data_IF_664116075222
#
_entry.id   IF_664116075222
#
_cell.length_a   1.000
_cell.length_b   1.000
_cell.length_c   1.000
_cell.angle_alpha   90.00
_cell.angle_beta   90.00
_cell.angle_gamma   90.00
#
_symmetry.space_group_name_H-M   'P 1'
#
loop_
_entity.id
_entity.type
_entity.pdbx_description
1 polymer ?
#
# COMPACT_ATOMS: atom_id res chain seq x y z
N UNK A 1 -4.73 -51.70 12.96
CA UNK A 1 -3.78 -51.24 14.01
C UNK A 1 -3.02 -52.88 14.01
N UNK A 2 -1.38 -51.99 13.33
CA UNK A 2 -0.14 -52.69 13.77
C UNK A 2 0.40 -52.01 14.79
N UNK A 3 1.18 -51.42 15.70
CA UNK A 3 2.01 -51.12 16.08
C UNK A 3 3.50 -51.51 15.82
N UNK A 4 4.24 -50.81 15.22
CA UNK A 4 5.28 -51.12 15.21
C UNK A 4 6.52 -50.68 16.08
N UNK A 5 6.95 -51.16 16.98
CA UNK A 5 7.62 -51.40 17.74
C UNK A 5 9.28 -51.03 17.73
N UNK A 6 9.68 -50.27 17.38
CA UNK A 6 10.87 -49.49 17.38
C UNK A 6 11.41 -49.74 18.10
N UNK A 7 13.22 -50.54 18.35
CA UNK A 7 13.85 -50.81 19.52
C UNK A 7 14.74 -49.80 20.11
N UNK A 8 14.89 -49.80 20.84
CA UNK A 8 15.30 -48.67 21.60
C UNK A 8 16.93 -48.68 22.42
N UNK A 9 17.35 -49.25 21.04
CA UNK A 9 18.64 -49.04 21.19
C UNK A 9 19.49 -48.33 20.25
N UNK A 10 19.25 -47.11 19.69
CA UNK A 10 20.22 -46.25 19.52
C UNK A 10 20.68 -44.44 20.37
N UNK A 11 20.17 -44.76 21.77
CA UNK A 11 20.68 -43.85 22.19
C UNK A 11 22.68 -43.70 22.91
N UNK A 12 23.01 -43.37 21.60
CA UNK A 12 24.63 -43.38 21.59
C UNK A 12 24.91 -41.98 21.53
N UNK A 13 25.36 -41.74 22.74
CA UNK A 13 26.64 -40.58 22.93
C UNK A 13 26.64 -39.31 21.64
N UNK A 14 25.94 -38.67 21.89
CA UNK A 14 26.28 -37.29 21.31
C UNK A 14 27.44 -36.90 22.55
N UNK A 15 28.47 -36.84 21.74
CA UNK A 15 29.88 -36.39 21.71
C UNK A 15 29.36 -35.05 22.12
N UNK A 16 29.92 -34.09 22.80
CA UNK A 16 30.22 -32.46 22.94
C UNK A 16 30.98 -32.12 22.06
N UNK A 17 31.69 -32.77 21.07
CA UNK A 17 32.84 -32.32 19.71
C UNK A 17 32.12 -32.39 18.61
N UNK A 18 31.09 -33.29 18.52
CA UNK A 18 30.08 -33.37 17.21
C UNK A 18 29.13 -31.50 17.16
N UNK A 19 28.74 -31.48 18.32
CA UNK A 19 27.88 -30.37 18.35
C UNK A 19 28.42 -29.01 17.99
N UNK A 20 30.02 -28.67 18.72
CA UNK A 20 31.11 -28.01 18.19
C UNK A 20 31.02 -27.55 17.16
N UNK A 21 31.48 -28.54 16.74
CA UNK A 21 32.29 -28.98 14.82
C UNK A 21 30.86 -28.47 13.97
N UNK A 22 29.76 -29.08 14.59
CA UNK A 22 28.49 -28.80 13.33
C UNK A 22 28.26 -27.11 14.02
N UNK A 23 27.69 -26.63 15.25
CA UNK A 23 27.95 -25.28 15.08
C UNK A 23 28.44 -24.06 14.64
N UNK A 24 30.06 -24.67 14.28
CA UNK A 24 31.38 -24.00 13.73
C UNK A 24 30.90 -23.56 12.36
N UNK A 25 30.86 -25.07 11.76
CA UNK A 25 30.43 -24.95 10.70
C UNK A 25 29.23 -24.43 9.94
N UNK A 26 28.22 -24.59 10.71
CA UNK A 26 26.76 -23.63 10.57
C UNK A 26 26.84 -22.35 10.64
N UNK A 27 27.53 -21.66 11.36
CA UNK A 27 27.96 -20.13 11.78
C UNK A 27 28.83 -19.85 10.65
N UNK A 28 30.13 -20.89 10.00
CA UNK A 28 30.73 -19.85 8.77
C UNK A 28 29.88 -20.49 7.46
N UNK A 29 28.60 -20.91 6.83
CA UNK A 29 27.67 -20.59 6.45
C UNK A 29 27.05 -19.97 6.26
N UNK A 30 26.60 -19.54 7.65
CA UNK A 30 25.46 -18.50 7.99
C UNK A 30 26.32 -16.78 7.73
N UNK A 31 27.88 -16.83 7.87
CA UNK A 31 28.41 -15.42 7.88
C UNK A 31 28.32 -15.81 6.43
N UNK A 32 29.44 -16.69 5.41
CA UNK A 32 29.07 -16.52 3.94
C UNK A 32 28.03 -16.06 3.21
N UNK A 33 26.93 -16.52 3.70
CA UNK A 33 25.70 -16.29 3.14
C UNK A 33 24.88 -14.61 3.60
N UNK A 34 25.71 -14.04 4.94
CA UNK A 34 25.20 -13.12 5.00
C UNK A 34 26.40 -11.82 4.10
N UNK A 35 27.91 -12.24 3.96
CA UNK A 35 28.57 -11.56 3.33
C UNK A 35 28.26 -11.58 1.74
N UNK A 36 27.39 -12.53 0.88
CA UNK A 36 27.39 -12.64 -0.02
C UNK A 36 26.00 -11.94 -0.11
N UNK A 37 25.04 -12.03 0.63
CA UNK A 37 23.71 -10.68 0.55
C UNK A 37 24.49 -9.38 0.64
N UNK A 38 25.49 -9.14 1.67
CA UNK A 38 26.07 -7.47 1.57
C UNK A 38 26.33 -7.13 0.19
N UNK A 39 26.81 -8.19 0.02
CA UNK A 39 27.54 -7.68 -1.79
C UNK A 39 26.70 -7.75 -2.80
N UNK A 40 26.02 -8.59 -2.67
CA UNK A 40 25.15 -8.16 -3.90
C UNK A 40 23.81 -6.94 -3.40
N UNK A 41 23.66 -6.81 -1.81
CA UNK A 41 22.69 -5.43 -1.88
C UNK A 41 23.94 -3.80 -2.39
N UNK A 42 24.66 -3.89 -1.92
CA UNK A 42 25.74 -3.13 -2.53
C UNK A 42 26.06 -3.19 -3.91
N UNK A 43 26.51 -4.46 -4.67
CA UNK A 43 26.14 -4.15 -6.38
C UNK A 43 25.24 -3.74 -6.79
N UNK A 44 23.95 -4.09 -6.09
CA UNK A 44 22.72 -3.69 -6.40
C UNK A 44 22.44 -2.33 -5.94
N UNK A 45 22.97 -1.55 -4.87
CA UNK A 45 23.41 -0.19 -4.90
C UNK A 45 24.06 0.82 -5.79
N UNK A 46 24.88 -0.30 -6.43
CA UNK A 46 25.84 1.00 -7.51
C UNK A 46 25.26 1.08 -8.72
N UNK A 47 24.55 -0.57 -8.64
CA UNK A 47 23.81 -0.74 -10.32
C UNK A 47 22.26 0.74 -10.08
N UNK A 48 21.97 0.25 -9.11
CA UNK A 48 20.95 1.34 -9.08
C UNK A 48 20.69 2.95 -9.02
N UNK A 49 22.20 3.32 -8.22
CA UNK A 49 22.90 4.49 -8.24
C UNK A 49 23.25 4.93 -9.47
N UNK A 50 24.27 4.31 -10.83
CA UNK A 50 24.23 4.39 -12.09
C UNK A 50 23.04 4.51 -13.02
N UNK A 51 21.91 3.46 -12.82
CA UNK A 51 20.45 4.09 -13.06
C UNK A 51 20.00 5.03 -13.25
N UNK A 52 20.05 5.66 -11.46
CA UNK A 52 19.19 6.89 -11.04
C UNK A 52 20.01 7.99 -11.55
N UNK A 53 21.14 7.45 -12.35
CA UNK A 53 22.13 9.37 -12.84
C UNK A 53 21.61 9.45 -14.05
N UNK A 54 21.32 8.69 -14.96
CA UNK A 54 20.70 8.61 -16.30
C UNK A 54 19.26 9.32 -16.40
N UNK A 55 19.44 10.28 -17.15
CA UNK A 55 18.03 10.57 -17.33
C UNK A 55 16.65 10.50 -18.12
N UNK A 56 16.88 9.45 -19.13
CA UNK A 56 16.33 8.45 -19.51
C UNK A 56 15.57 7.54 -19.01
N UNK A 57 16.11 6.81 -17.74
CA UNK A 57 15.88 5.60 -16.62
C UNK A 57 15.10 6.73 -15.68
N UNK A 58 15.64 7.38 -15.13
CA UNK A 58 14.73 8.72 -14.45
C UNK A 58 13.19 8.77 -15.21
N UNK A 59 13.19 9.21 -16.30
CA UNK A 59 11.54 9.30 -16.70
C UNK A 59 11.19 8.12 -16.88
N UNK A 60 11.63 7.20 -17.34
CA UNK A 60 11.03 5.82 -17.13
C UNK A 60 10.35 5.04 -15.75
N UNK A 61 11.17 5.52 -14.92
CA UNK A 61 10.79 5.22 -13.33
C UNK A 61 10.07 6.05 -12.77
N UNK A 62 9.86 7.32 -12.80
CA UNK A 62 8.93 7.92 -12.98
C UNK A 62 7.56 7.65 -13.73
N UNK A 63 7.57 7.24 -14.76
CA UNK A 63 6.24 7.05 -15.67
C UNK A 63 5.89 5.46 -15.59
N UNK A 64 6.67 4.48 -15.20
CA UNK A 64 6.10 3.30 -14.34
C UNK A 64 5.85 3.57 -13.23
N UNK A 65 6.23 4.56 -12.19
CA UNK A 65 5.95 4.84 -10.92
C UNK A 65 4.24 5.11 -11.13
N UNK A 66 4.02 6.16 -12.11
CA UNK A 66 2.34 6.82 -12.20
C UNK A 66 2.00 6.00 -12.51
N UNK A 67 1.80 4.86 -13.57
CA UNK A 67 1.34 4.07 -14.13
C UNK A 67 0.98 2.70 -12.69
N UNK A 68 1.93 2.54 -12.24
CA UNK A 68 1.71 1.54 -10.84
C UNK A 68 0.81 1.95 -9.78
N UNK A 69 1.29 3.37 -9.51
CA UNK A 69 0.11 4.47 -8.92
C UNK A 69 -0.88 4.07 -8.70
N UNK A 70 -1.35 4.38 -10.64
CA UNK A 70 -2.81 4.26 -11.23
C UNK A 70 -3.18 2.75 -10.79
N UNK A 71 -2.47 2.14 -11.25
CA UNK A 71 -2.95 0.09 -11.02
C UNK A 71 -3.34 -0.17 -9.43
N UNK A 72 -2.39 0.14 -8.82
CA UNK A 72 -2.54 -0.29 -7.02
C UNK A 72 -3.78 1.16 -6.56
N UNK A 73 -3.89 2.01 -6.67
CA UNK A 73 -4.91 2.70 -5.88
C UNK A 73 -6.56 1.89 -6.92
N UNK A 74 -6.36 1.72 -8.32
CA UNK A 74 -7.67 0.90 -8.60
C UNK A 74 -8.03 0.39 -7.85
N UNK A 75 -7.03 -0.45 -7.00
CA UNK A 75 -7.50 -1.78 -6.40
C UNK A 75 -8.11 -1.59 -4.93
N UNK A 76 -8.30 -0.42 -4.41
CA UNK A 76 -8.97 0.39 -3.30
C UNK A 76 -10.55 0.19 -2.99
N UNK A 77 -10.58 -1.07 -2.27
CA UNK A 77 -12.15 -0.96 -1.88
C UNK A 77 -12.44 -0.51 -0.54
N UNK A 78 -13.79 -0.50 -0.27
CA UNK A 78 -14.57 0.14 0.81
C UNK A 78 -16.31 -0.72 0.86
N UNK A 79 -16.56 -1.09 1.76
CA UNK A 79 -17.85 -2.00 2.04
C UNK A 79 -17.88 -2.70 0.49
N UNK A 80 -16.90 -3.38 -0.43
CA UNK A 80 -16.74 -4.13 -1.31
C UNK A 80 -16.77 -3.80 -2.81
N UNK A 81 -16.97 -2.50 -2.56
CA UNK A 81 -16.86 -1.54 -4.11
C UNK A 81 -15.83 -0.76 -4.41
N UNK A 82 -15.61 -0.53 -6.18
CA UNK A 82 -14.61 0.27 -6.32
C UNK A 82 -14.36 1.71 -5.86
N UNK A 83 -13.45 2.33 -5.11
CA UNK A 83 -13.07 3.88 -5.25
C UNK A 83 -12.72 4.62 -6.01
N UNK A 84 -13.52 5.45 -6.09
CA UNK A 84 -12.59 6.98 -7.04
C UNK A 84 -11.55 7.80 -6.63
N UNK A 85 -10.42 6.82 -5.94
CA UNK A 85 -8.89 7.29 -5.47
C UNK A 85 -7.89 7.36 -6.87
N UNK A 86 -8.19 6.60 -8.12
CA UNK A 86 -7.63 7.06 -9.05
C UNK A 86 -7.65 8.23 -9.68
N UNK A 87 -9.13 8.37 -9.87
CA UNK A 87 -9.49 9.81 -10.19
C UNK A 87 -9.04 11.23 -9.61
N UNK A 88 -8.91 11.55 -8.08
CA UNK A 88 -8.41 12.05 -7.35
C UNK A 88 -6.72 12.52 -7.29
N UNK A 89 -6.36 11.19 -7.97
CA UNK A 89 -4.46 11.43 -7.62
C UNK A 89 -4.30 12.26 -9.53
N UNK A 90 -5.55 11.69 -10.61
CA UNK A 90 -6.06 11.72 -11.79
C UNK A 90 -5.83 13.65 -11.56
N UNK A 91 -6.66 14.05 -11.36
CA UNK A 91 -6.91 15.26 -10.94
C UNK A 91 -5.81 15.92 -10.52
N UNK A 92 -5.66 15.55 -9.56
CA UNK A 92 -4.41 16.17 -8.82
C UNK A 92 -2.74 16.41 -9.85
N UNK A 93 -2.25 15.56 -10.48
CA UNK A 93 -1.39 15.20 -11.59
C UNK A 93 -1.76 15.72 -12.68
N UNK A 94 -0.63 16.22 -13.83
CA UNK A 94 -0.58 16.81 -14.49
C UNK A 94 -0.41 16.52 -15.52
N UNK A 95 -0.99 16.35 -16.89
CA UNK A 95 0.46 16.16 -18.66
C UNK A 95 0.46 15.20 -18.60
N UNK A 96 1.94 14.54 -18.70
CA UNK A 96 2.21 12.78 -19.23
C UNK A 96 1.87 11.84 -17.90
N UNK A 97 2.44 12.41 -16.43
CA UNK A 97 2.20 11.59 -15.38
C UNK A 97 0.66 11.26 -15.01
N UNK A 98 -0.08 12.56 -15.62
CA UNK A 98 -1.92 12.01 -15.19
C UNK A 98 -2.11 11.34 -16.20
N UNK A 99 -1.63 11.24 -17.40
CA UNK A 99 -2.49 10.37 -18.97
C UNK A 99 -1.75 8.69 -17.84
N UNK A 100 -0.59 8.69 -17.55
CA UNK A 100 -0.41 7.02 -17.10
C UNK A 100 -0.49 6.72 -15.88
N UNK A 101 -0.88 7.49 -14.90
CA UNK A 101 -2.18 7.07 -14.14
C UNK A 101 -3.62 6.91 -14.01
N UNK A 102 -3.43 7.68 -15.18
CA UNK A 102 -5.39 7.28 -16.10
C UNK A 102 -5.12 5.71 -16.86
N UNK A 103 -4.34 5.46 -17.34
CA UNK A 103 -4.00 4.32 -17.87
C UNK A 103 -3.89 3.27 -16.82
N UNK A 104 -3.00 3.58 -16.17
CA UNK A 104 -2.71 2.53 -15.05
C UNK A 104 -4.03 2.08 -13.76
N UNK A 105 -4.77 2.95 -13.84
CA UNK A 105 -5.68 3.09 -12.96
C UNK A 105 -7.07 2.22 -13.79
N UNK A 106 -7.33 2.72 -15.04
CA UNK A 106 -7.97 1.92 -15.97
C UNK A 106 -7.93 0.37 -16.29
N UNK A 107 -6.90 0.15 -16.59
CA UNK A 107 -5.97 -1.53 -16.55
C UNK A 107 -6.17 -2.12 -15.00
N UNK A 108 -6.15 -1.19 -13.73
CA UNK A 108 -6.48 -1.33 -12.88
C UNK A 108 -7.93 -1.84 -12.62
N UNK A 109 -8.27 -1.02 -13.06
CA UNK A 109 -10.36 -1.17 -12.48
C UNK A 109 -10.64 -2.20 -13.26
N UNK A 110 -10.44 -2.56 -14.49
CA UNK A 110 -11.01 -3.54 -15.23
C UNK A 110 -9.77 -5.00 -14.79
N UNK A 111 -9.10 -4.87 -14.56
CA UNK A 111 -8.10 -6.30 -13.47
C UNK A 111 -8.42 -6.41 -12.40
N UNK A 112 -8.85 -5.73 -11.45
CA UNK A 112 -9.86 -6.25 -9.94
C UNK A 112 -10.88 -6.27 -10.31
N UNK A 113 -11.66 -5.65 -11.01
CA UNK A 113 -13.51 -5.39 -10.63
C UNK A 113 -13.94 -6.01 -11.65
N UNK A 114 -13.33 -6.59 -13.04
CA UNK A 114 -13.67 -6.61 -14.47
C UNK A 114 -15.17 -5.61 -14.29
N UNK A 115 -16.29 -6.06 -14.57
CA UNK A 115 -17.45 -5.45 -15.25
C UNK A 115 -17.96 -4.04 -14.41
N UNK A 116 -17.57 -4.40 -12.79
CA UNK A 116 -17.53 -3.30 -12.11
C UNK A 116 -16.81 -2.38 -12.46
N UNK A 117 -15.76 -2.97 -12.42
CA UNK A 117 -14.40 -1.90 -12.70
C UNK A 117 -15.02 -0.86 -14.02
N UNK A 118 -15.85 -0.84 -14.84
CA UNK A 118 -16.56 0.40 -16.00
C UNK A 118 -16.89 1.35 -15.40
N UNK A 119 -16.91 1.94 -14.14
CA UNK A 119 -17.66 2.96 -13.55
C UNK A 119 -16.13 3.69 -13.14
N UNK A 120 -15.52 2.92 -12.91
CA UNK A 120 -13.78 3.47 -12.67
C UNK A 120 -13.01 3.62 -13.50
N UNK A 121 -13.10 3.11 -14.52
CA UNK A 121 -13.05 3.85 -15.69
C UNK A 121 -13.41 5.07 -16.27
N UNK A 122 -14.89 5.43 -16.73
CA UNK A 122 -15.16 6.06 -16.64
C UNK A 122 -14.75 7.30 -15.60
N UNK A 123 -15.03 7.39 -14.81
CA UNK A 123 -14.26 8.14 -13.51
C UNK A 123 -13.02 9.04 -14.09
N UNK A 124 -12.08 7.77 -14.28
CA UNK A 124 -10.87 8.24 -14.38
C UNK A 124 -10.48 8.78 -15.92
N UNK A 125 -11.29 8.79 -16.91
CA UNK A 125 -11.36 8.48 -18.24
C UNK A 125 -11.97 10.24 -18.69
N UNK A 126 -13.12 10.69 -17.80
CA UNK A 126 -13.36 12.07 -17.14
C UNK A 126 -12.71 12.82 -17.17
N UNK A 127 -11.66 12.43 -15.78
CA UNK A 127 -11.08 12.93 -14.97
C UNK A 127 -9.67 13.06 -15.92
N UNK A 128 -9.25 12.58 -16.40
CA UNK A 128 -8.29 12.92 -17.21
C UNK A 128 -8.71 13.66 -18.52
N UNK A 129 -9.76 14.14 -19.35
CA UNK A 129 -10.07 14.90 -19.79
C UNK A 129 -10.17 16.10 -19.04
N UNK A 130 -10.53 16.34 -18.13
CA UNK A 130 -10.63 17.55 -17.71
C UNK A 130 -9.48 18.23 -16.98
N UNK A 131 -8.14 17.23 -16.61
CA UNK A 131 -6.91 17.44 -16.43
C UNK A 131 -6.06 18.29 -17.91
N UNK A 132 -6.60 17.68 -18.81
CA UNK A 132 -5.98 17.81 -20.07
C UNK A 132 -6.51 19.13 -20.84
N UNK A 133 -7.54 19.61 -20.07
CA UNK A 133 -8.68 20.87 -20.47
C UNK A 133 -8.40 22.08 -19.81
N UNK A 134 -8.36 21.89 -18.82
CA UNK A 134 -8.05 22.70 -17.82
C UNK A 134 -6.51 22.92 -17.39
N UNK A 135 -5.68 22.62 -18.09
CA UNK A 135 -3.96 23.15 -18.56
C UNK A 135 -3.42 23.29 -16.58
N UNK A 136 -2.31 23.33 -16.57
CA UNK A 136 -0.95 22.49 -15.69
C UNK A 136 -0.77 24.09 -14.62
N UNK A 137 -1.23 25.65 -14.56
CA UNK A 137 -1.03 26.59 -14.01
C UNK A 137 -1.64 27.08 -13.36
N UNK A 138 -2.93 27.47 -14.08
CA UNK A 138 -4.14 28.24 -13.04
C UNK A 138 -4.48 27.86 -11.96
N UNK A 139 -5.36 26.55 -11.87
CA UNK A 139 -6.58 26.19 -11.33
C UNK A 139 -5.53 25.44 -9.78
N UNK A 140 -4.70 25.52 -9.57
CA UNK A 140 -4.52 24.41 -8.16
C UNK A 140 -3.73 25.83 -7.14
N UNK A 141 -3.46 26.78 -7.49
CA UNK A 141 -2.96 27.94 -6.82
C UNK A 141 -3.96 29.10 -6.56
N UNK A 142 -4.95 29.42 -7.47
CA UNK A 142 -6.00 30.67 -7.77
C UNK A 142 -7.35 29.65 -7.07
N UNK A 143 -8.03 28.10 -7.09
CA UNK A 143 -9.15 27.92 -6.69
C UNK A 143 -8.97 26.51 -6.30
N UNK A 144 -7.74 26.45 -4.74
CA UNK A 144 -8.42 25.24 -4.08
C UNK A 144 -9.71 24.32 -4.28
N UNK A 145 -10.89 24.92 -4.14
CA UNK A 145 -11.91 23.73 -4.74
C UNK A 145 -12.17 23.59 -5.61
N UNK A 146 -11.78 24.27 -6.49
CA UNK A 146 -12.08 23.70 -7.88
C UNK A 146 -11.60 22.07 -7.98
N UNK A 147 -10.49 21.64 -7.78
CA UNK A 147 -10.62 20.62 -8.16
C UNK A 147 -11.21 19.08 -7.61
N UNK A 148 -11.66 19.36 -6.35
CA UNK A 148 -12.28 18.26 -5.31
C UNK A 148 -13.69 18.09 -5.68
N UNK A 149 -14.48 19.63 -6.24
CA UNK A 149 -15.57 20.02 -6.87
C UNK A 149 -15.93 19.13 -8.03
N UNK A 150 -14.89 19.01 -9.27
CA UNK A 150 -15.15 18.45 -10.42
C UNK A 150 -14.72 17.02 -9.80
N UNK A 151 -14.20 16.31 -9.32
CA UNK A 151 -14.12 15.29 -8.83
C UNK A 151 -14.87 14.72 -8.49
N UNK A 152 -15.96 15.34 -7.43
CA UNK A 152 -17.02 15.08 -6.84
C UNK A 152 -18.13 15.06 -8.20
N UNK A 153 -18.10 16.00 -8.63
CA UNK A 153 -19.06 16.35 -10.16
C UNK A 153 -19.13 15.23 -10.65
N UNK A 154 -18.19 14.83 -11.51
CA UNK A 154 -17.50 13.51 -12.29
C UNK A 154 -18.34 12.35 -11.24
N UNK A 155 -17.99 11.68 -10.43
CA UNK A 155 -18.56 10.79 -9.25
C UNK A 155 -19.99 10.84 -9.46
N UNK A 156 -20.56 11.87 -8.84
CA UNK A 156 -21.91 12.35 -9.27
C UNK A 156 -22.46 11.98 -10.53
N UNK A 157 -22.28 12.73 -11.68
CA UNK A 157 -22.73 12.73 -12.65
C UNK A 157 -22.57 10.97 -13.25
N UNK A 158 -21.85 10.28 -13.36
CA UNK A 158 -21.39 8.99 -13.36
C UNK A 158 -21.94 8.10 -12.80
N UNK A 159 -23.02 8.33 -11.16
CA UNK A 159 -24.00 7.64 -10.62
C UNK A 159 -25.16 7.92 -11.00
N UNK A 160 -24.97 8.70 -11.65
CA UNK A 160 -26.65 8.83 -12.70
C UNK A 160 -26.26 8.13 -13.62
N UNK A 161 -25.53 8.25 -14.35
CA UNK A 161 -25.51 7.93 -16.21
C UNK A 161 -25.36 5.73 -15.61
N UNK A 162 -25.15 5.43 -14.74
CA UNK A 162 -25.24 4.31 -14.20
C UNK A 162 -26.26 4.06 -13.23
N UNK A 163 -27.37 4.96 -12.99
CA UNK A 163 -28.28 4.23 -12.65
C UNK A 163 -28.19 4.07 -11.26
N UNK A 164 -27.05 4.52 -10.21
CA UNK A 164 -26.74 4.16 -8.86
C UNK A 164 -27.34 4.17 -7.52
N UNK A 165 -27.96 6.02 -7.91
CA UNK A 165 -28.75 6.42 -6.98
C UNK A 165 -29.99 5.97 -7.16
N UNK A 166 -30.64 5.41 -7.97
CA UNK A 166 -31.92 4.82 -8.11
C UNK A 166 -32.42 3.56 -7.82
N UNK A 167 -30.89 2.67 -7.73
CA UNK A 167 -31.11 1.19 -7.45
C UNK A 167 -31.78 0.81 -6.47
N UNK A 168 -30.96 1.27 -4.65
CA UNK A 168 -32.15 1.11 -3.47
C UNK A 168 -31.88 2.22 -3.07
N UNK A 169 -32.68 2.27 -1.46
CA UNK A 169 -32.34 3.15 -0.64
C UNK A 169 -30.68 3.00 0.34
N UNK A 170 -30.25 1.85 0.07
CA UNK A 170 -29.27 1.75 0.54
C UNK A 170 -27.68 2.08 -0.05
N UNK A 171 -28.03 2.06 -1.60
CA UNK A 171 -26.85 2.75 -2.56
C UNK A 171 -26.67 4.20 -2.12
N UNK A 172 -27.80 5.51 -1.70
CA UNK A 172 -27.62 6.44 -1.33
C UNK A 172 -26.40 6.66 -1.09
N UNK A 173 -26.00 6.35 0.62
CA UNK A 173 -25.30 6.35 1.94
C UNK A 173 -23.53 6.13 1.02
N UNK A 174 -23.93 4.73 0.32
CA UNK A 174 -22.37 4.37 -0.54
C UNK A 174 -22.16 5.68 -1.53
N UNK A 175 -23.01 5.62 -2.28
CA UNK A 175 -22.58 6.92 -3.29
C UNK A 175 -22.56 7.58 -2.75
N UNK A 176 -23.01 8.89 -1.83
CA UNK A 176 -22.49 9.97 -0.87
C UNK A 176 -21.21 9.80 -0.95
N UNK A 177 -20.70 8.60 -0.04
CA UNK A 177 -19.06 8.05 0.20
C UNK A 177 -18.26 8.29 -0.98
N UNK A 178 -18.69 8.00 -1.88
CA UNK A 178 -17.68 7.87 -3.22
C UNK A 178 -17.50 9.39 -3.63
N UNK A 179 -18.63 10.02 -3.34
CA UNK A 179 -18.38 11.57 -4.26
C UNK A 179 -17.32 12.43 -3.39
N UNK A 180 -17.67 12.29 -1.78
CA UNK A 180 -16.99 12.53 -1.14
C UNK A 180 -15.34 12.09 -0.76
N UNK A 181 -15.34 10.46 -0.99
CA UNK A 181 -13.87 10.60 -1.13
C UNK A 181 -12.98 10.55 -2.59
N UNK A 182 -13.72 10.98 -3.30
CA UNK A 182 -13.35 11.65 -4.84
C UNK A 182 -13.26 13.02 -4.62
N UNK A 183 -14.33 13.61 -3.93
CA UNK A 183 -13.26 15.06 -4.06
C UNK A 183 -12.60 15.17 -3.04
N UNK A 184 -12.18 14.58 -1.58
CA UNK A 184 -11.22 14.91 -0.61
C UNK A 184 -10.11 14.12 -1.15
N UNK A 185 -10.37 12.90 -1.46
CA UNK A 185 -8.80 12.49 -2.28
C UNK A 185 -8.18 13.40 -3.52
N UNK A 186 -9.08 14.06 -4.37
CA UNK A 186 -8.34 14.96 -5.01
C UNK A 186 -7.77 16.60 -4.05
N UNK A 187 -8.53 16.71 -3.62
CA UNK A 187 -8.08 17.81 -2.57
C UNK A 187 -6.93 17.03 -1.95
N UNK A 188 -6.59 15.78 -1.40
CA UNK A 188 -5.43 15.43 0.03
C UNK A 188 -4.33 15.60 -1.04
N UNK A 189 -4.23 14.52 -2.84
CA UNK A 189 -3.45 14.51 -3.25
C UNK A 189 -3.02 15.85 -3.93
N UNK A 190 -3.26 16.64 -4.21
CA UNK A 190 -3.44 18.12 -4.31
C UNK A 190 -2.00 18.89 -3.50
N UNK A 191 -2.83 18.63 -1.86
CA UNK A 191 -2.02 19.16 -1.04
C UNK A 191 -0.65 18.10 -0.73
N UNK A 192 -1.06 17.51 -0.88
CA UNK A 192 0.21 16.26 -0.87
C UNK A 192 1.34 16.40 -2.06
N UNK A 193 0.56 16.71 -2.79
CA UNK A 193 1.98 17.44 -3.91
C UNK A 193 2.27 18.58 -3.89
N UNK A 194 1.98 19.77 -2.97
CA UNK A 194 2.64 21.25 -2.83
C UNK A 194 3.64 20.83 -1.52
N UNK A 195 3.83 19.79 -0.92
CA UNK A 195 4.71 19.44 -0.09
C UNK A 195 4.34 20.28 1.04
N UNK A 196 3.98 20.96 1.42
CA UNK A 196 3.64 21.57 2.57
C UNK A 196 2.81 21.39 3.68
N UNK A 197 2.04 20.39 3.40
CA UNK A 197 1.19 19.75 4.56
C UNK A 197 1.37 18.51 5.19
N UNK A 198 1.61 18.15 6.21
CA UNK A 198 2.41 16.41 6.53
C UNK A 198 1.18 15.61 6.40
N UNK A 199 -0.14 16.14 7.09
CA UNK A 199 -1.28 15.04 7.68
C UNK A 199 -1.43 14.98 5.79
N UNK A 200 -1.85 15.62 4.91
CA UNK A 200 -2.13 15.46 3.91
C UNK A 200 -1.10 14.15 3.52
N UNK A 201 0.28 14.07 3.49
CA UNK A 201 0.99 13.48 3.37
C UNK A 201 0.72 11.33 4.13
N UNK A 202 0.22 11.94 5.26
CA UNK A 202 0.29 10.59 5.88
C UNK A 202 -0.94 9.78 5.54
N UNK A 203 -2.42 11.20 4.66
CA UNK A 203 -3.22 10.28 4.76
C UNK A 203 -3.47 9.83 3.75
N UNK A 204 -2.65 9.99 2.60
CA UNK A 204 -1.88 9.51 1.03
C UNK A 204 -1.47 8.43 1.55
N UNK A 205 -0.37 8.14 2.17
CA UNK A 205 -0.03 6.70 2.43
C UNK A 205 -0.87 5.96 3.28
N UNK A 206 -2.08 6.39 3.93
CA UNK A 206 -3.34 5.43 4.07
C UNK A 206 -4.02 5.40 3.08
N UNK A 207 -4.25 6.09 2.16
CA UNK A 207 -5.22 5.57 1.25
C UNK A 207 -4.41 4.13 -0.07
N UNK A 208 -2.73 4.97 0.22
CA UNK A 208 -2.15 3.93 -0.84
C UNK A 208 -2.00 2.34 -0.08
N UNK A 209 -1.58 2.20 1.69
CA UNK A 209 -1.86 1.02 2.68
C UNK A 209 -3.39 0.15 2.16
N UNK A 210 -4.39 1.12 2.06
CA UNK A 210 -5.41 0.48 2.01
C UNK A 210 -5.62 -0.03 0.48
N UNK A 211 -5.25 0.79 -0.53
CA UNK A 211 -5.06 -0.31 -1.91
C UNK A 211 -4.32 -1.11 -2.01
N UNK A 212 -3.11 -1.14 -1.26
CA UNK A 212 -2.25 -2.11 -1.43
C UNK A 212 -2.62 -3.69 -0.52
N UNK A 213 -3.56 -3.19 0.90
CA UNK A 213 -4.66 -4.11 1.41
C UNK A 213 -4.88 -5.22 0.64
N UNK A 214 -5.61 -4.73 -0.67
CA UNK A 214 -6.34 -5.51 -1.32
C UNK A 214 -6.05 -6.30 -2.28
N UNK A 215 -4.45 -6.05 -2.64
CA UNK A 215 -3.40 -6.82 -3.78
C UNK A 215 -2.55 -7.54 -2.43
N UNK A 216 -3.51 -9.11 -2.86
CA UNK A 216 -3.01 -10.19 -1.89
C UNK A 216 -2.11 -11.54 -3.00
N UNK A 217 -0.29 -11.39 -3.29
CA UNK A 217 0.33 -11.98 -4.20
C UNK A 217 0.13 -13.78 -3.82
N UNK A 218 -0.15 -13.60 -2.37
CA UNK A 218 -0.21 -14.93 -2.35
C UNK A 218 -1.23 -14.54 -0.94
N UNK A 219 -2.16 -16.00 -0.48
CA UNK A 219 -3.55 -16.05 -0.07
C UNK A 219 -3.21 -15.49 1.41
N UNK A 220 -2.06 -15.83 2.06
CA UNK A 220 -1.93 -15.30 3.42
C UNK A 220 -1.28 -13.98 3.36
N UNK A 221 -0.45 -13.35 2.19
CA UNK A 221 0.26 -12.00 2.30
C UNK A 221 -0.67 -10.96 1.30
N UNK A 222 -0.66 -10.06 2.08
CA UNK A 222 -1.18 -8.49 1.45
C UNK A 222 -0.10 -7.84 1.51
N UNK A 223 0.41 -7.23 0.19
CA UNK A 223 1.25 -5.97 -0.25
C UNK A 223 0.92 -5.24 1.38
N UNK A 224 -0.61 -4.70 1.59
CA UNK A 224 -0.88 -4.03 2.85
C UNK A 224 -0.14 -4.01 4.20
N UNK A 225 0.25 -5.27 4.36
CA UNK A 225 1.19 -5.57 5.59
C UNK A 225 2.85 -5.16 5.66
N UNK A 226 2.96 -5.18 3.96
CA UNK A 226 4.28 -4.71 4.06
C UNK A 226 4.41 -3.18 3.76
N UNK A 227 3.73 -3.09 3.36
CA UNK A 227 3.40 -1.37 3.31
C UNK A 227 3.13 -0.70 5.10
N UNK A 228 2.49 -1.23 5.60
CA UNK A 228 2.11 -0.71 6.72
C UNK A 228 2.98 -0.97 7.57
N UNK A 229 4.12 -2.36 7.99
CA UNK A 229 5.19 -2.55 8.35
C UNK A 229 6.27 -1.48 8.19
N UNK A 230 6.36 -1.35 6.68
CA UNK A 230 7.43 -0.07 6.44
C UNK A 230 7.03 1.38 6.76
N UNK A 231 6.00 1.62 6.78
CA UNK A 231 5.44 3.31 7.78
C UNK A 231 5.74 2.92 9.42
N UNK A 232 5.50 2.09 9.68
CA UNK A 232 5.71 1.79 11.26
C UNK A 232 7.41 1.58 11.41
N UNK A 233 8.11 0.77 10.71
CA UNK A 233 9.28 1.04 10.67
C UNK A 233 10.00 2.38 10.43
N UNK A 234 9.00 3.35 9.68
CA UNK A 234 10.00 4.32 9.54
C UNK A 234 9.69 5.31 10.45
N UNK A 235 9.20 5.24 11.76
CA UNK A 235 8.81 6.11 13.44
C UNK A 235 8.09 6.74 13.24
N UNK A 236 7.04 6.59 12.50
CA UNK A 236 5.75 8.47 12.33
C UNK A 236 4.62 7.24 12.54
N UNK A 237 3.84 7.57 13.79
CA UNK A 237 3.11 7.52 15.23
C UNK A 237 1.85 7.45 14.02
N UNK A 238 1.76 8.83 13.67
CA UNK A 238 0.52 8.61 13.00
C UNK A 238 0.27 7.85 11.57
N UNK A 239 1.44 7.72 10.81
CA UNK A 239 1.83 6.73 9.57
C UNK A 239 1.37 5.49 10.08
N UNK A 240 1.94 4.65 11.32
CA UNK A 240 1.67 2.90 11.53
C UNK A 240 0.05 3.55 12.00
N UNK A 241 -0.25 4.22 12.66
CA UNK A 241 -1.91 4.36 13.11
C UNK A 241 -2.88 4.36 11.60
N UNK A 242 -2.76 5.48 11.16
CA UNK A 242 -3.40 5.25 9.54
C UNK A 242 -3.13 4.12 8.69
N UNK A 243 -2.10 3.91 8.75
CA UNK A 243 -1.59 2.45 7.98
C UNK A 243 -2.48 1.06 8.92
N UNK A 244 -2.18 1.04 10.09
CA UNK A 244 -3.55 -0.06 10.75
C UNK A 244 -4.71 -0.10 10.71
N UNK A 245 -5.05 1.35 10.67
CA UNK A 245 -6.41 1.64 9.77
C UNK A 245 -7.03 1.24 9.14
N UNK A 246 -5.96 1.45 7.95
CA UNK A 246 -6.14 1.16 6.48
C UNK A 246 -6.52 -0.16 6.40
N UNK A 247 -5.74 -1.22 6.98
CA UNK A 247 -5.60 -2.08 6.96
C UNK A 247 -7.07 -2.81 7.37
N UNK A 248 -7.79 -2.55 8.92
CA UNK A 248 -8.97 -2.43 9.43
C UNK A 248 -10.20 -2.41 8.33
N UNK A 249 -9.91 -1.41 8.15
CA UNK A 249 -10.98 -0.57 6.53
C UNK A 249 -11.29 -1.65 5.50
N UNK A 250 -9.46 -1.90 5.14
CA UNK A 250 -9.99 -2.99 3.86
C UNK A 250 -10.19 -4.36 4.46
N UNK A 251 -10.47 -4.66 5.50
CA UNK A 251 -11.60 -6.29 5.74
C UNK A 251 -10.45 -7.36 5.66
N UNK A 252 -9.24 -7.37 5.62
CA UNK A 252 -8.44 -8.15 5.35
C UNK A 252 -8.10 -9.03 6.49
N UNK A 253 -8.19 -8.76 7.42
CA UNK A 253 -8.13 -9.92 8.68
C UNK A 253 -9.18 -9.35 9.83
N UNK A 254 -9.67 -10.43 10.57
CA UNK A 254 -10.51 -10.97 11.79
C UNK A 254 -9.86 -9.99 12.88
N UNK A 255 -8.43 -9.44 13.14
CA UNK A 255 -8.07 -8.94 13.97
C UNK A 255 -7.67 -7.68 13.61
N UNK A 256 -8.15 -6.70 14.74
CA UNK A 256 -7.73 -5.29 14.95
C UNK A 256 -6.06 -4.49 14.17
N UNK A 257 -6.08 -4.41 13.36
CA UNK A 257 -4.25 -4.43 12.79
C UNK A 257 -4.12 -2.57 12.84
N UNK A 258 -5.04 -1.89 13.83
CA UNK A 258 -4.72 -0.69 14.10
C UNK A 258 -4.13 -0.77 15.68
N UNK A 259 -5.00 -1.79 16.71
CA UNK A 259 -4.43 -2.20 17.63
C UNK A 259 -2.73 -2.58 17.77
N UNK A 260 -2.66 -3.93 16.77
CA UNK A 260 -1.67 -4.70 16.74
C UNK A 260 -0.59 -3.35 15.86
N UNK A 261 -0.17 -2.83 15.37
CA UNK A 261 0.70 -1.75 14.86
C UNK A 261 1.08 -0.59 15.76
N UNK A 262 0.18 -0.31 16.56
CA UNK A 262 0.08 0.88 17.64
C UNK A 262 0.76 0.21 19.06
N UNK A 263 0.41 -1.11 19.00
CA UNK A 263 1.08 -2.26 20.08
C UNK A 263 2.90 -1.98 20.08
N UNK A 264 3.34 -2.51 18.39
CA UNK A 264 4.15 -2.87 18.05
C UNK A 264 5.01 -1.90 17.73
N UNK A 265 4.27 -0.27 17.74
CA UNK A 265 5.00 1.18 18.00
C UNK A 265 5.62 1.49 19.29
N UNK A 266 4.65 1.17 20.01
CA UNK A 266 4.61 1.33 22.09
C UNK A 266 5.68 0.62 22.04
N UNK A 267 6.18 -0.77 22.00
CA UNK A 267 7.05 -1.40 22.08
C UNK A 267 8.43 -1.04 21.81
N UNK A 268 8.62 -0.36 20.23
CA UNK A 268 9.51 0.53 20.08
C UNK A 268 9.98 1.09 21.10
N UNK A 269 9.30 1.96 21.67
CA UNK A 269 9.52 3.16 22.85
C UNK A 269 10.24 3.04 23.68
N UNK A 270 9.89 1.31 24.18
CA UNK A 270 10.51 0.98 25.12
C UNK A 270 12.24 0.59 25.29
N UNK A 271 12.82 1.10 27.08
CA UNK A 271 14.64 0.94 26.67
C UNK A 271 14.57 -0.48 26.21
N UNK A 272 15.84 -0.67 25.64
CA UNK A 272 15.84 -1.98 25.48
C UNK A 272 16.07 -3.22 25.96
N UNK A 273 16.16 -2.47 27.47
CA UNK A 273 16.55 -3.59 28.60
C UNK A 273 14.89 -4.10 28.73
N UNK A 274 13.83 -3.67 28.58
CA UNK A 274 12.72 -4.39 28.98
C UNK A 274 12.12 -5.10 27.25
N UNK A 275 12.71 -4.60 26.45
CA UNK A 275 12.25 -5.06 25.06
C UNK A 275 12.26 -6.57 25.05
N UNK A 276 13.47 -7.27 25.63
CA UNK A 276 14.07 -8.29 25.90
C UNK A 276 13.26 -9.34 26.35
N UNK A 277 12.54 -8.73 27.95
CA UNK A 277 11.33 -9.33 28.41
C UNK A 277 9.84 -9.63 27.89
N UNK A 278 9.78 -8.75 26.96
CA UNK A 278 8.19 -9.04 26.23
C UNK A 278 8.65 -10.07 25.05
N UNK A 279 9.68 -9.79 24.49
CA UNK A 279 9.74 -10.97 23.72
C UNK A 279 10.33 -12.48 24.19
N UNK A 280 10.81 -12.61 25.08
CA UNK A 280 10.66 -13.63 25.74
C UNK A 280 9.54 -14.10 26.36
N UNK A 281 8.11 -13.99 26.69
CA UNK A 281 7.35 -14.53 27.08
C UNK A 281 5.84 -15.26 26.50
N UNK A 282 6.40 -15.61 25.01
CA UNK A 282 5.46 -16.52 24.75
C UNK A 282 6.02 -18.07 24.52
N UNK A 283 5.72 -18.75 26.15
CA UNK A 283 6.12 -19.92 25.60
C UNK A 283 6.66 -20.62 27.17
N UNK A 284 6.05 -20.32 28.58
CA UNK A 284 5.94 -21.28 29.39
C UNK A 284 4.24 -21.01 30.24
N UNK A 285 3.45 -21.90 29.64
CA UNK A 285 2.46 -22.54 30.35
C UNK A 285 2.54 -23.92 29.60
#
# INVERSE_FOLDING_TARGET
MQYYFLPSRLRQENSPLYDRLFLKKLGKVVVHMMTSMQTYVRQGRHTLRRFALDPRARALMRGGGCFLAGLCLSAASLAHTPQPFVLGLVCAAAGVPAALIALGGCVGYLLFWGNAGTQGVVWTAAGLLCALCLGKKRIARDTPLLLPSLAGLIVSAAGVVFQQWFADETAIPIYLLRVALGAGSALLFAQASQGKDAVARWLCWGIAVLALAQIAPVSWLSLGYIAAGALAAAGAFPAAALGGLALDLAQVTQVPMTAVVCLAYFVRLLPRKTRSLCVAAPGSV
#
